data_IF_262016934552
#
_entry.id   IF_262016934552
#
_cell.length_a   1.000
_cell.length_b   1.000
_cell.length_c   1.000
_cell.angle_alpha   90.00
_cell.angle_beta   90.00
_cell.angle_gamma   90.00
#
_symmetry.space_group_name_H-M   'P 1'
#
loop_
_entity.id
_entity.type
_entity.pdbx_description
1 polymer ?
#
# COMPACT_ATOMS: atom_id res chain seq x y z
N UNK A 1 -7.57 57.42 -5.54
CA UNK A 1 -7.18 56.98 -6.64
C UNK A 1 -6.50 55.91 -7.12
N UNK A 2 -5.07 56.05 -7.31
CA UNK A 2 -4.30 55.42 -7.58
C UNK A 2 -4.21 54.07 -7.14
N UNK A 3 -4.40 53.55 -5.93
CA UNK A 3 -4.33 52.56 -4.90
C UNK A 3 -5.95 51.51 -5.50
N UNK A 4 -7.26 52.43 -5.79
CA UNK A 4 -8.00 51.73 -6.24
C UNK A 4 -7.87 51.03 -7.83
N UNK A 5 -7.16 51.76 -8.44
CA UNK A 5 -6.86 51.35 -9.73
C UNK A 5 -5.49 49.91 -9.73
N UNK A 6 -4.99 50.25 -9.07
CA UNK A 6 -3.88 48.72 -8.99
C UNK A 6 -4.76 47.99 -8.11
N UNK A 7 -6.08 47.62 -7.43
CA UNK A 7 -6.51 46.49 -7.00
C UNK A 7 -7.31 45.98 -7.54
N UNK A 8 -8.20 47.00 -8.80
CA UNK A 8 -9.19 46.51 -10.25
C UNK A 8 -7.89 45.90 -10.88
N UNK A 9 -6.35 46.38 -11.16
CA UNK A 9 -5.75 45.74 -11.99
C UNK A 9 -5.57 44.29 -11.92
N UNK A 10 -5.11 43.77 -10.36
CA UNK A 10 -4.75 42.35 -9.65
C UNK A 10 -5.89 41.82 -10.32
N UNK A 11 -7.13 41.92 -9.61
CA UNK A 11 -8.50 41.21 -9.97
C UNK A 11 -8.76 41.14 -11.02
N UNK A 12 -8.85 41.92 -12.12
CA UNK A 12 -8.94 41.22 -13.94
C UNK A 12 -7.87 40.19 -13.75
N UNK A 13 -6.79 40.72 -13.75
CA UNK A 13 -5.84 39.55 -13.70
C UNK A 13 -5.89 38.06 -13.32
N UNK A 14 -6.30 38.33 -12.04
CA UNK A 14 -6.22 36.70 -10.82
C UNK A 14 -7.60 35.77 -11.67
N UNK A 15 -8.96 37.05 -12.66
CA UNK A 15 -9.85 36.20 -13.16
C UNK A 15 -9.69 36.17 -14.47
N UNK A 16 -8.57 36.65 -14.98
CA UNK A 16 -8.03 36.14 -16.24
C UNK A 16 -7.52 34.55 -16.34
N UNK A 17 -6.48 34.80 -15.33
CA UNK A 17 -5.86 33.54 -14.72
C UNK A 17 -6.78 32.05 -14.60
N UNK A 18 -7.28 32.40 -13.85
CA UNK A 18 -8.87 31.69 -12.93
C UNK A 18 -9.62 31.27 -14.39
N UNK A 19 -10.06 31.83 -15.10
CA UNK A 19 -10.95 31.75 -16.20
C UNK A 19 -10.08 30.74 -17.29
N UNK A 20 -8.35 31.48 -17.84
CA UNK A 20 -7.53 31.04 -18.42
C UNK A 20 -7.38 29.10 -18.31
N UNK A 21 -7.60 28.95 -16.95
CA UNK A 21 -7.29 27.61 -16.33
C UNK A 21 -8.28 26.52 -16.26
N UNK A 22 -9.72 27.23 -16.15
CA UNK A 22 -11.12 26.50 -16.41
C UNK A 22 -11.05 26.35 -17.96
N UNK A 23 -10.82 27.30 -18.81
CA UNK A 23 -10.57 26.81 -20.07
C UNK A 23 -9.81 25.76 -20.73
N UNK A 24 -8.49 26.01 -20.36
CA UNK A 24 -7.40 24.95 -20.62
C UNK A 24 -7.99 23.58 -20.26
N UNK A 25 -8.72 23.17 -19.07
CA UNK A 25 -9.44 22.34 -18.29
C UNK A 25 -10.26 21.44 -19.63
N UNK A 26 -10.94 22.43 -20.17
CA UNK A 26 -12.26 22.04 -20.78
C UNK A 26 -12.13 21.81 -22.09
N UNK A 27 -10.46 22.28 -22.67
CA UNK A 27 -10.02 22.12 -24.12
C UNK A 27 -9.29 20.60 -23.94
N UNK A 28 -8.98 20.25 -22.77
CA UNK A 28 -8.75 18.94 -22.90
C UNK A 28 -9.36 17.89 -22.65
N UNK A 29 -10.93 18.11 -22.06
CA UNK A 29 -12.20 17.02 -21.52
C UNK A 29 -12.64 16.72 -23.00
N UNK A 30 -12.53 18.04 -23.88
CA UNK A 30 -13.20 17.81 -25.49
C UNK A 30 -12.24 17.30 -26.27
N UNK A 31 -11.27 17.40 -26.40
CA UNK A 31 -9.89 16.90 -27.35
C UNK A 31 -9.72 15.36 -27.53
N UNK A 32 -10.23 14.91 -26.29
CA UNK A 32 -10.88 13.14 -26.25
C UNK A 32 -11.93 12.55 -26.90
N UNK A 33 -13.02 13.07 -27.16
CA UNK A 33 -13.87 12.58 -27.58
C UNK A 33 -14.19 12.82 -28.97
N UNK A 34 -13.12 13.04 -30.20
CA UNK A 34 -13.90 13.25 -31.34
C UNK A 34 -12.49 12.47 -32.11
N UNK A 35 -12.32 11.54 -32.23
CA UNK A 35 -11.55 10.23 -32.95
C UNK A 35 -11.54 8.76 -32.22
N UNK A 36 -12.98 8.50 -32.64
CA UNK A 36 -13.43 6.89 -32.75
C UNK A 36 -14.73 6.96 -33.03
N UNK A 37 -15.08 7.29 -34.59
CA UNK A 37 -16.65 6.73 -34.85
C UNK A 37 -15.47 5.94 -36.32
N UNK A 38 -14.99 5.04 -36.49
CA UNK A 38 -15.01 4.10 -37.73
C UNK A 38 -14.17 2.95 -37.47
N UNK A 39 -15.08 1.69 -37.32
CA UNK A 39 -14.30 0.56 -37.67
C UNK A 39 -15.59 -0.83 -36.56
N UNK A 40 -16.73 -0.67 -36.75
CA UNK A 40 -17.49 -1.64 -36.54
C UNK A 40 -17.79 -2.51 -37.78
N UNK A 41 -17.37 -3.16 -37.66
CA UNK A 41 -17.79 -5.13 -38.01
C UNK A 41 -16.28 -5.94 -38.63
N UNK A 42 -16.65 -6.81 -38.11
CA UNK A 42 -16.59 -8.33 -38.56
C UNK A 42 -16.16 -9.19 -37.63
N UNK A 43 -16.97 -10.17 -37.14
CA UNK A 43 -16.41 -11.83 -36.94
C UNK A 43 -15.57 -11.76 -36.29
N UNK A 44 -15.80 -12.21 -34.45
CA UNK A 44 -15.07 -13.04 -34.17
C UNK A 44 -16.15 -14.58 -33.84
N UNK A 45 -15.78 -15.43 -34.90
CA UNK A 45 -16.85 -16.87 -34.23
C UNK A 45 -15.74 -17.67 -33.13
N UNK A 46 -16.74 -18.31 -32.30
CA UNK A 46 -16.14 -19.23 -31.44
C UNK A 46 -14.93 -19.37 -31.61
N UNK A 47 -13.76 -19.81 -30.20
CA UNK A 47 -13.00 -20.59 -29.89
C UNK A 47 -13.48 -21.50 -28.64
N UNK A 48 -13.87 -22.25 -28.69
CA UNK A 48 -14.26 -23.31 -27.27
C UNK A 48 -12.65 -23.65 -27.04
N UNK A 49 -12.03 -23.34 -26.03
CA UNK A 49 -10.50 -23.67 -25.40
C UNK A 49 -11.67 -24.97 -24.41
N UNK A 50 -10.87 -25.83 -24.86
CA UNK A 50 -10.79 -27.24 -24.17
C UNK A 50 -9.90 -27.56 -22.56
N UNK A 51 -11.40 -28.05 -21.93
CA UNK A 51 -11.15 -28.05 -20.46
C UNK A 51 -11.37 -29.77 -20.00
N UNK A 52 -10.19 -30.41 -20.93
CA UNK A 52 -10.15 -31.68 -20.95
C UNK A 52 -8.63 -32.15 -20.52
N UNK A 53 -7.91 -31.53 -19.67
CA UNK A 53 -6.76 -32.36 -19.28
C UNK A 53 -6.48 -31.55 -17.89
N UNK A 54 -6.99 -31.87 -16.93
CA UNK A 54 -6.86 -31.92 -15.05
C UNK A 54 -7.60 -33.15 -14.26
N UNK A 55 -7.14 -34.28 -14.57
CA UNK A 55 -7.41 -35.06 -14.19
C UNK A 55 -6.05 -36.35 -14.11
N UNK A 56 -4.73 -36.02 -13.28
CA UNK A 56 -3.87 -36.90 -11.84
C UNK A 56 -3.09 -36.20 -11.46
N UNK A 57 -3.07 -36.65 -10.35
CA UNK A 57 -2.22 -36.51 -9.16
C UNK A 57 -1.87 -35.02 -8.66
N UNK A 58 -3.64 -34.64 -7.98
CA UNK A 58 -2.94 -33.52 -6.93
C UNK A 58 -2.71 -34.10 -5.40
N UNK A 59 -1.59 -34.81 -5.27
CA UNK A 59 -1.29 -35.60 -3.91
C UNK A 59 -0.28 -34.53 -3.39
N UNK A 60 -0.95 -33.91 -1.97
CA UNK A 60 -0.24 -32.76 -1.05
C UNK A 60 -0.47 -31.06 -1.29
N UNK A 61 -1.71 -30.63 -1.73
CA UNK A 61 -1.82 -29.67 -1.09
C UNK A 61 -1.92 -29.26 0.06
N UNK A 62 -1.22 -28.79 1.07
CA UNK A 62 -2.07 -28.49 2.90
C UNK A 62 -3.07 -27.10 2.38
N UNK A 63 -4.23 -27.72 2.75
CA UNK A 63 -5.23 -26.93 3.30
C UNK A 63 -4.66 -25.36 3.25
N UNK A 64 -5.45 -24.51 2.94
CA UNK A 64 -4.89 -23.03 3.81
C UNK A 64 -5.39 -23.07 4.68
N UNK A 65 -6.03 -23.33 5.56
CA UNK A 65 -6.83 -23.39 7.06
C UNK A 65 -4.98 -23.83 7.71
N UNK A 66 -4.83 -24.84 7.58
CA UNK A 66 -3.77 -25.21 8.08
C UNK A 66 -2.35 -24.67 8.08
N UNK A 67 -2.14 -23.91 6.61
CA UNK A 67 -1.18 -22.98 6.03
C UNK A 67 -1.20 -22.08 7.24
N UNK A 68 -2.37 -20.81 6.75
CA UNK A 68 -2.86 -20.09 7.73
C UNK A 68 -2.81 -20.18 9.36
N UNK A 69 -2.89 -21.40 9.57
CA UNK A 69 -2.77 -21.68 11.50
C UNK A 69 -0.99 -21.91 11.49
N UNK A 70 -0.15 -21.96 10.56
CA UNK A 70 1.28 -22.27 10.62
C UNK A 70 1.82 -20.83 10.85
N UNK A 71 1.61 -19.98 9.78
CA UNK A 71 1.70 -18.75 9.44
C UNK A 71 1.35 -18.25 10.70
N UNK A 72 0.19 -18.10 11.40
CA UNK A 72 -0.40 -16.98 12.69
C UNK A 72 0.73 -17.56 13.88
N UNK A 73 1.60 -18.81 13.61
CA UNK A 73 2.24 -19.03 14.77
C UNK A 73 3.40 -18.82 14.53
N UNK A 74 4.10 -18.52 13.24
CA UNK A 74 5.27 -18.00 12.99
C UNK A 74 5.24 -16.70 13.47
N UNK A 75 4.73 -15.73 12.78
CA UNK A 75 4.67 -14.56 13.34
C UNK A 75 3.90 -13.81 14.71
N UNK A 76 3.99 -14.17 15.42
CA UNK A 76 3.37 -13.84 16.50
C UNK A 76 4.10 -12.61 17.47
N UNK A 77 3.08 -11.41 17.57
CA UNK A 77 3.94 -10.51 18.14
C UNK A 77 3.13 -10.41 19.41
N UNK A 78 2.84 -11.45 20.48
CA UNK A 78 1.94 -11.72 21.71
C UNK A 78 1.97 -10.64 22.04
N UNK A 79 2.74 -9.54 22.38
CA UNK A 79 3.45 -8.25 23.59
C UNK A 79 2.20 -7.58 22.65
N UNK A 80 2.15 -7.27 21.21
CA UNK A 80 1.39 -6.28 20.30
C UNK A 80 -0.02 -6.85 20.00
N UNK A 81 -0.27 -8.26 20.14
CA UNK A 81 -1.17 -8.89 19.82
C UNK A 81 -2.39 -8.68 21.56
N UNK A 82 -2.18 -8.35 22.38
CA UNK A 82 -2.16 -8.61 23.79
C UNK A 82 -2.40 -6.81 23.73
N UNK A 83 -2.00 -6.16 23.42
CA UNK A 83 -2.22 -4.45 23.62
C UNK A 83 -3.12 -4.23 22.59
N UNK A 84 -3.23 -4.90 21.18
CA UNK A 84 -4.34 -4.41 20.26
C UNK A 84 -5.83 -4.74 21.16
N UNK A 85 -5.98 -5.93 21.78
CA UNK A 85 -7.09 -6.49 21.89
C UNK A 85 -7.48 -5.65 23.45
N UNK A 86 -6.59 -5.07 24.23
CA UNK A 86 -7.13 -4.32 25.35
C UNK A 86 -7.32 -2.66 24.69
N UNK A 87 -6.59 -2.15 23.83
CA UNK A 87 -7.15 -0.97 23.24
C UNK A 87 -8.21 -1.00 22.13
N UNK A 88 -8.57 -2.41 21.76
CA UNK A 88 -10.01 -2.80 21.14
C UNK A 88 -11.58 -2.10 21.94
N UNK A 89 -10.80 -3.12 23.03
CA UNK A 89 -11.39 -3.43 25.07
C UNK A 89 -12.04 -1.89 24.64
N UNK A 90 -11.28 -0.85 25.43
CA UNK A 90 -11.19 0.25 25.30
C UNK A 90 -11.52 1.22 24.59
N UNK A 91 -11.37 1.20 23.65
CA UNK A 91 -12.24 1.90 22.30
C UNK A 91 -13.90 1.93 22.13
N UNK A 92 -13.92 0.76 22.13
CA UNK A 92 -15.48 0.50 22.23
C UNK A 92 -16.21 0.48 23.42
N UNK A 93 -16.00 0.61 24.34
CA UNK A 93 -16.12 1.01 25.90
C UNK A 93 -16.54 2.11 26.13
N UNK A 94 -15.39 3.25 25.58
CA UNK A 94 -15.23 4.43 25.64
C UNK A 94 -16.40 5.18 24.70
N UNK A 95 -16.44 5.01 23.17
CA UNK A 95 -17.27 5.10 22.15
C UNK A 95 -18.49 4.65 22.89
N UNK A 96 -19.30 3.16 23.41
CA UNK A 96 -20.38 3.20 23.79
C UNK A 96 -21.01 4.26 24.81
N UNK A 97 -19.86 4.94 26.26
CA UNK A 97 -20.17 5.77 26.99
C UNK A 97 -20.30 6.87 25.82
N UNK A 98 -19.53 7.50 25.03
CA UNK A 98 -19.86 8.67 24.02
C UNK A 98 -21.57 9.14 23.72
N UNK A 99 -21.98 7.82 23.50
CA UNK A 99 -23.43 7.62 23.06
C UNK A 99 -24.50 7.99 23.90
N UNK A 100 -23.56 7.13 24.94
CA UNK A 100 -25.11 7.26 26.23
C UNK A 100 -24.94 8.47 26.85
N UNK A 101 -23.70 9.87 27.39
CA UNK A 101 -23.75 10.59 27.70
C UNK A 101 -24.56 12.30 26.95
N UNK A 102 -24.08 12.17 25.80
CA UNK A 102 -25.01 12.59 24.50
C UNK A 102 -26.50 12.96 25.27
N UNK A 103 -27.41 11.96 26.19
CA UNK A 103 -28.37 12.31 26.37
C UNK A 103 -28.61 12.56 27.43
N UNK A 104 -27.67 12.89 28.77
CA UNK A 104 -27.43 13.29 29.82
C UNK A 104 -26.63 14.29 30.45
N UNK A 105 -25.89 14.57 30.14
CA UNK A 105 -25.29 15.71 30.40
C UNK A 105 -24.10 16.94 29.87
N UNK A 106 -23.57 17.70 29.69
CA UNK A 106 -22.47 18.45 29.14
C UNK A 106 -21.51 18.67 29.41
N UNK A 107 -20.88 18.26 30.35
CA UNK A 107 -19.86 18.80 31.55
C UNK A 107 -18.56 18.02 31.35
N UNK A 108 -19.15 16.89 30.75
CA UNK A 108 -17.76 15.40 30.38
C UNK A 108 -16.63 15.77 29.18
N UNK A 109 -15.54 15.93 30.01
CA UNK A 109 -14.47 16.21 28.75
C UNK A 109 -14.80 15.19 27.71
N UNK A 110 -14.86 15.46 26.47
CA UNK A 110 -14.21 14.48 25.29
C UNK A 110 -13.32 13.60 25.91
N UNK A 111 -13.57 12.23 25.04
CA UNK A 111 -11.84 11.55 25.02
C UNK A 111 -11.22 11.92 23.83
N UNK A 112 -9.15 11.95 23.76
CA UNK A 112 -8.86 12.69 22.98
C UNK A 112 -9.05 11.51 21.43
N UNK A 113 -8.46 11.93 20.35
CA UNK A 113 -9.02 11.13 18.98
C UNK A 113 -7.34 11.47 18.12
N UNK A 114 -7.32 10.37 17.55
CA UNK A 114 -6.35 10.53 16.21
C UNK A 114 -7.41 10.22 14.58
N UNK A 115 -8.01 11.04 14.06
CA UNK A 115 -8.51 11.01 12.77
C UNK A 115 -7.55 10.77 11.52
N UNK A 116 -7.58 9.65 11.24
CA UNK A 116 -7.40 9.43 9.69
C UNK A 116 -8.01 9.49 8.26
N UNK A 117 -7.42 10.41 7.65
CA UNK A 117 -8.11 10.44 6.12
C UNK A 117 -7.23 10.57 4.99
N UNK A 118 -7.65 9.25 4.60
CA UNK A 118 -6.62 8.18 3.78
C UNK A 118 -7.09 9.52 2.39
N UNK A 119 -5.86 9.83 1.05
CA UNK A 119 -5.68 10.23 0.04
C UNK A 119 -6.81 9.42 -0.61
N UNK A 120 -8.54 9.52 -1.06
CA UNK A 120 -8.87 8.85 -1.74
C UNK A 120 -9.01 8.75 -3.43
N UNK A 121 -7.81 10.04 -3.32
CA UNK A 121 -8.06 9.86 -5.05
C UNK A 121 -6.35 9.20 -4.99
N UNK A 122 -5.70 8.74 -4.09
CA UNK A 122 -4.36 8.04 -4.80
C UNK A 122 -4.96 6.32 -4.73
N UNK A 123 -3.88 5.77 -5.01
CA UNK A 123 -4.47 4.04 -5.30
C UNK A 123 -4.07 3.41 -3.83
N UNK A 124 -4.81 2.17 -3.96
CA UNK A 124 -4.48 1.43 -2.28
C UNK A 124 -3.59 1.50 -1.93
N UNK A 125 -2.49 1.26 -2.64
CA UNK A 125 -0.74 1.22 -2.04
C UNK A 125 -0.13 2.24 -1.39
N UNK A 126 -1.23 3.65 -1.86
CA UNK A 126 -0.91 5.23 -0.59
C UNK A 126 -2.18 5.31 0.13
N UNK A 127 -3.00 4.76 0.43
CA UNK A 127 -4.47 4.98 1.44
C UNK A 127 -3.79 3.72 2.24
N UNK A 128 -3.03 2.51 2.30
CA UNK A 128 -3.40 1.78 3.33
C UNK A 128 -2.16 1.89 4.60
N UNK A 129 -1.14 2.31 3.56
CA UNK A 129 0.12 3.36 5.00
C UNK A 129 -0.37 3.82 6.40
N UNK A 130 -1.23 5.10 5.38
CA UNK A 130 -1.97 6.24 6.54
C UNK A 130 -2.52 5.70 7.38
N UNK A 131 -3.70 4.58 7.18
CA UNK A 131 -4.15 3.47 7.97
C UNK A 131 -3.51 3.10 9.29
N UNK A 132 -1.88 2.32 8.68
CA UNK A 132 -1.33 1.91 9.91
C UNK A 132 -0.61 3.17 10.74
N UNK A 133 -0.09 4.29 10.23
CA UNK A 133 0.46 5.11 10.84
C UNK A 133 -0.46 5.64 11.47
N UNK A 134 -1.69 6.32 11.23
CA UNK A 134 -2.67 6.62 12.33
C UNK A 134 -2.78 5.90 13.27
N UNK A 135 -2.85 4.85 13.39
CA UNK A 135 -3.22 3.71 14.42
C UNK A 135 -1.94 3.62 15.35
N UNK A 136 -0.44 3.35 14.93
CA UNK A 136 0.35 3.74 15.37
C UNK A 136 0.51 4.81 16.25
N UNK A 137 0.11 5.94 15.65
CA UNK A 137 0.17 7.32 16.42
C UNK A 137 -1.01 7.22 17.55
N UNK A 138 -2.18 6.46 17.55
CA UNK A 138 -3.15 6.46 18.05
C UNK A 138 -2.68 5.57 19.79
N UNK A 139 -2.15 4.41 19.70
CA UNK A 139 -1.46 3.63 20.58
C UNK A 139 0.15 4.62 21.17
N UNK A 140 0.37 5.58 20.79
CA UNK A 140 1.22 5.86 21.19
C UNK A 140 0.33 7.14 22.04
N UNK A 141 -0.30 7.63 21.61
CA UNK A 141 -0.93 8.71 22.30
C UNK A 141 -2.21 8.42 23.12
N UNK A 142 -2.33 7.18 23.42
CA UNK A 142 -3.66 6.83 24.30
C UNK A 142 -4.83 7.40 23.77
N UNK A 143 -4.88 8.05 22.06
CA UNK A 143 -6.26 8.18 21.86
C UNK A 143 -6.90 7.44 21.16
N UNK A 144 -8.36 7.64 20.62
CA UNK A 144 -9.16 6.69 19.83
C UNK A 144 -9.13 6.68 18.73
N UNK A 145 -8.97 5.79 17.68
CA UNK A 145 -8.71 5.55 16.47
C UNK A 145 -10.16 5.91 15.25
N UNK A 146 -10.05 6.65 14.49
CA UNK A 146 -10.87 7.29 13.50
C UNK A 146 -10.61 6.96 12.35
N UNK A 147 -11.48 6.94 11.12
CA UNK A 147 -11.17 6.87 9.66
C UNK A 147 -11.93 7.81 9.13
N UNK A 148 -11.68 8.71 8.26
CA UNK A 148 -12.84 9.55 7.52
C UNK A 148 -12.24 9.32 6.28
N UNK A 149 -13.78 9.64 5.68
CA UNK A 149 -13.25 9.53 4.04
C UNK A 149 -13.38 8.46 3.58
N UNK A 150 -13.00 7.16 4.19
CA UNK A 150 -12.91 5.42 3.41
C UNK A 150 -14.28 5.14 3.79
N UNK A 151 -15.55 5.31 3.29
CA UNK A 151 -16.39 4.49 3.00
C UNK A 151 -16.68 3.36 2.50
N UNK A 152 -16.18 3.21 1.40
CA UNK A 152 -16.04 1.35 0.89
C UNK A 152 -14.88 0.78 2.08
N UNK A 153 -14.67 0.90 3.42
CA UNK A 153 -13.59 0.10 4.23
C UNK A 153 -14.00 -1.18 4.43
N UNK A 154 -15.71 -0.71 5.09
CA UNK A 154 -16.58 -2.00 5.13
C UNK A 154 -16.65 -2.90 4.37
N UNK A 155 -16.95 -2.82 3.51
CA UNK A 155 -16.97 -3.63 1.81
C UNK A 155 -15.20 -4.85 1.72
N UNK A 156 -14.16 -4.13 2.34
CA UNK A 156 -13.19 -4.80 2.30
C UNK A 156 -12.43 -5.53 3.45
N UNK A 157 -12.67 -4.99 4.16
CA UNK A 157 -12.10 -4.91 5.62
C UNK A 157 -13.60 -5.45 7.01
N UNK A 158 -13.10 -6.41 7.60
CA UNK A 158 -13.75 -6.51 9.19
C UNK A 158 -13.55 -5.41 9.63
N UNK A 159 -14.54 -5.37 10.39
CA UNK A 159 -14.56 -3.94 11.70
C UNK A 159 -14.45 -4.99 13.10
N UNK A 160 -12.97 -4.88 13.17
CA UNK A 160 -12.72 -5.07 15.09
C UNK A 160 -13.52 -4.39 16.31
N UNK A 161 -13.86 -2.71 15.99
CA UNK A 161 -14.35 -1.85 16.39
C UNK A 161 -14.87 -0.86 15.42
N UNK A 162 -15.36 0.17 16.18
CA UNK A 162 -16.38 1.33 15.52
C UNK A 162 -15.04 2.59 15.19
N UNK A 163 -14.59 2.31 13.98
CA UNK A 163 -13.63 3.52 13.27
C UNK A 163 -13.98 4.39 12.60
N UNK A 164 -15.56 4.39 12.62
CA UNK A 164 -16.40 5.33 11.24
C UNK A 164 -15.79 7.05 12.29
N UNK A 165 -15.32 7.87 11.45
CA UNK A 165 -15.37 9.04 12.31
C UNK A 165 -17.02 10.24 12.15
N UNK A 166 -17.26 9.60 11.05
CA UNK A 166 -18.68 9.91 11.02
C UNK A 166 -19.80 9.71 12.42
N UNK A 167 -19.42 8.46 12.85
CA UNK A 167 -20.28 8.05 13.83
C UNK A 167 -20.15 9.48 15.13
N UNK A 168 -18.95 10.14 15.28
CA UNK A 168 -18.81 10.53 16.46
C UNK A 168 -18.36 12.25 15.73
N UNK A 169 -18.13 12.64 14.91
CA UNK A 169 -17.76 13.73 14.34
C UNK A 169 -18.62 15.22 14.66
N UNK A 170 -20.15 14.95 15.19
CA UNK A 170 -20.87 16.08 14.98
C UNK A 170 -20.70 15.96 16.96
N UNK A 171 -20.09 15.45 17.72
CA UNK A 171 -19.54 15.62 19.14
C UNK A 171 -18.87 16.61 19.30
N UNK A 172 -17.58 16.47 17.93
CA UNK A 172 -15.92 17.20 18.22
C UNK A 172 -16.48 18.25 17.63
N UNK A 173 -17.54 19.03 16.81
CA UNK A 173 -17.63 20.02 16.25
C UNK A 173 -17.06 21.58 16.56
N UNK A 174 -16.74 21.76 18.03
CA UNK A 174 -16.09 22.50 18.88
C UNK A 174 -15.08 22.24 19.50
N UNK A 175 -14.41 21.28 19.11
CA UNK A 175 -12.89 20.71 19.31
C UNK A 175 -11.87 20.98 18.65
N UNK A 176 -10.64 21.31 19.43
CA UNK A 176 -9.35 21.82 19.16
C UNK A 176 -8.65 20.89 18.19
N UNK A 177 -7.94 21.14 17.21
CA UNK A 177 -7.13 20.30 16.09
C UNK A 177 -6.18 21.05 15.51
N UNK A 178 -5.46 19.89 15.32
CA UNK A 178 -3.96 20.19 14.37
C UNK A 178 -3.57 18.76 13.46
N UNK A 179 -3.07 19.10 12.41
CA UNK A 179 -2.51 18.10 11.45
C UNK A 179 -1.20 18.05 11.84
N UNK A 180 -1.33 16.35 12.40
CA UNK A 180 0.50 15.81 12.20
C UNK A 180 1.20 15.57 11.05
N UNK A 181 0.14 15.43 9.92
CA UNK A 181 0.75 15.11 9.15
C UNK A 181 -0.13 15.59 7.59
N UNK A 182 0.09 16.49 6.87
CA UNK A 182 -0.91 16.76 5.61
C UNK A 182 -0.26 16.52 4.52
N UNK A 183 -0.82 16.73 2.83
CA UNK A 183 -0.15 16.69 1.76
C UNK A 183 0.83 17.29 1.39
N UNK A 184 1.04 18.32 1.76
CA UNK A 184 1.72 19.63 1.37
C UNK A 184 2.62 19.95 3.03
N UNK A 185 2.89 19.73 3.79
CA UNK A 185 3.46 20.32 5.15
C UNK A 185 3.43 18.49 6.24
N UNK A 186 4.63 18.13 6.93
CA UNK A 186 4.78 17.16 7.17
C UNK A 186 5.54 17.46 8.81
N UNK A 187 5.15 17.30 9.96
CA UNK A 187 5.81 17.65 11.41
C UNK A 187 6.89 16.62 11.54
N UNK A 188 8.29 16.36 10.57
CA UNK A 188 9.15 15.56 10.53
C UNK A 188 9.69 15.80 12.32
N UNK A 189 10.44 16.97 12.53
CA UNK A 189 10.68 16.93 13.46
C UNK A 189 9.83 16.85 14.70
N UNK A 190 8.75 16.90 14.89
CA UNK A 190 7.69 16.50 16.22
C UNK A 190 7.78 15.00 15.85
N UNK A 191 7.35 14.28 14.87
CA UNK A 191 7.28 13.08 14.56
C UNK A 191 8.68 12.19 14.94
N UNK A 192 9.95 12.61 14.44
CA UNK A 192 11.02 11.90 14.65
C UNK A 192 11.68 12.03 15.64
N UNK A 193 11.35 13.09 16.55
CA UNK A 193 12.58 13.41 17.85
C UNK A 193 11.48 14.02 19.01
N UNK A 194 10.31 14.36 18.41
CA UNK A 194 9.39 15.23 19.53
C UNK A 194 8.81 14.30 20.35
N UNK A 195 8.00 14.81 21.31
CA UNK A 195 6.70 13.96 22.14
C UNK A 195 5.89 14.08 21.82
N UNK A 196 5.08 13.46 21.03
CA UNK A 196 3.54 13.58 21.06
C UNK A 196 2.43 13.56 22.52
N UNK A 197 3.37 13.34 23.80
CA UNK A 197 2.59 13.57 24.63
C UNK A 197 2.61 14.91 25.43
N UNK A 198 3.57 15.79 24.83
CA UNK A 198 4.00 17.12 25.73
C UNK A 198 2.55 17.63 25.82
N UNK A 199 2.55 18.67 26.46
CA UNK A 199 1.51 19.59 26.66
C UNK A 199 0.85 20.07 25.62
N UNK A 200 1.68 20.61 24.37
CA UNK A 200 1.20 20.96 23.54
C UNK A 200 0.51 20.15 22.60
N UNK A 201 0.90 19.12 21.97
CA UNK A 201 0.37 18.25 21.23
C UNK A 201 -0.90 17.79 22.38
N UNK A 202 -0.61 17.73 23.68
CA UNK A 202 -1.83 16.88 24.21
C UNK A 202 -2.74 17.79 24.60
N UNK A 203 -2.39 19.51 24.14
CA UNK A 203 -4.03 20.51 24.45
C UNK A 203 -4.59 20.25 22.76
N UNK A 204 -4.47 19.43 22.16
CA UNK A 204 -5.52 18.99 20.71
C UNK A 204 -6.19 17.99 21.27
N UNK A 205 -7.66 18.12 20.77
CA UNK A 205 -8.55 17.20 21.27
C UNK A 205 -8.53 16.10 20.13
N UNK A 206 -8.29 16.65 18.72
CA UNK A 206 -8.29 15.68 17.65
C UNK A 206 -6.85 16.06 16.74
N UNK A 207 -6.31 15.37 16.50
CA UNK A 207 -5.21 15.04 15.71
C UNK A 207 -5.50 14.61 14.53
N UNK A 208 -5.13 14.84 13.41
CA UNK A 208 -5.25 14.52 12.08
C UNK A 208 -4.27 14.09 10.94
N UNK A 209 -4.27 12.82 10.29
CA UNK A 209 -2.90 12.49 9.82
C UNK A 209 -3.70 12.01 7.89
N UNK A 210 -3.00 13.46 7.13
CA UNK A 210 -3.89 12.53 6.04
C UNK A 210 -2.43 13.14 5.22
N UNK A 211 -2.28 11.89 4.47
CA UNK A 211 -0.48 11.84 3.81
C UNK A 211 -1.33 10.04 3.03
N UNK A 212 -0.20 9.98 1.83
CA UNK A 212 -0.08 9.05 1.12
C UNK A 212 1.15 8.33 1.41
N UNK A 213 1.90 9.12 2.03
CA UNK A 213 3.26 8.33 2.77
C UNK A 213 3.27 7.48 3.82
N UNK A 214 4.46 6.62 3.95
CA UNK A 214 4.40 5.63 4.72
C UNK A 214 5.38 6.45 6.00
N UNK A 215 4.72 7.08 6.79
CA UNK A 215 5.08 8.08 8.00
C UNK A 215 5.76 7.28 9.35
N UNK A 216 5.44 6.20 9.11
CA UNK A 216 6.27 5.40 10.75
C UNK A 216 7.58 4.76 10.74
N UNK A 217 8.12 5.46 9.83
CA UNK A 217 9.92 4.93 9.45
C UNK A 217 10.44 6.25 10.19
N UNK A 218 10.06 7.33 10.60
CA UNK A 218 11.56 8.73 11.19
C UNK A 218 10.06 7.85 12.89
N UNK A 219 9.07 7.54 12.81
CA UNK A 219 8.69 7.32 14.64
C UNK A 219 9.41 6.40 15.16
N UNK A 220 9.37 5.07 14.64
CA UNK A 220 10.56 4.18 14.93
C UNK A 220 11.75 4.37 15.25
N UNK A 221 12.56 5.55 15.12
CA UNK A 221 13.62 6.21 15.19
C UNK A 221 13.44 7.20 16.24
N UNK A 222 12.25 7.52 17.02
CA UNK A 222 11.68 8.58 18.08
C UNK A 222 12.54 8.31 19.67
N UNK A 223 13.45 9.12 20.56
CA UNK A 223 13.86 8.54 21.62
C UNK A 223 12.85 8.47 22.31
N UNK A 224 11.59 9.19 22.65
CA UNK A 224 10.43 8.71 23.54
C UNK A 224 9.80 7.36 23.03
N UNK A 225 9.40 6.81 22.26
CA UNK A 225 9.16 6.00 21.85
C UNK A 225 9.61 4.56 20.94
N UNK A 226 10.74 4.75 20.32
CA UNK A 226 11.67 3.27 20.25
C UNK A 226 11.58 2.10 21.14
N UNK A 227 11.80 2.66 22.56
CA UNK A 227 12.07 2.02 23.13
C UNK A 227 10.66 0.58 23.50
N UNK A 228 9.72 1.26 23.76
CA UNK A 228 8.15 0.98 23.56
C UNK A 228 7.99 -0.03 22.28
N UNK A 229 7.72 0.83 21.24
CA UNK A 229 7.70 0.20 20.00
C UNK A 229 8.41 -1.05 19.78
N UNK A 230 10.12 -1.43 20.26
CA UNK A 230 10.49 -2.26 19.92
C UNK A 230 10.11 -3.33 20.87
N UNK A 231 9.37 -3.11 21.83
CA UNK A 231 9.05 -3.85 22.95
C UNK A 231 7.99 -4.77 22.99
N UNK A 232 7.13 -3.85 21.86
CA UNK A 232 5.95 -4.79 21.15
C UNK A 232 5.79 -5.61 20.33
N UNK A 233 6.04 -4.39 19.31
CA UNK A 233 6.41 -4.86 17.72
C UNK A 233 8.06 -5.17 17.44
N UNK A 234 8.62 -6.10 17.98
CA UNK A 234 10.41 -6.25 17.64
C UNK A 234 10.45 -6.17 16.20
N UNK A 235 11.97 -6.08 15.50
CA UNK A 235 12.30 -5.60 14.13
C UNK A 235 11.79 -4.88 13.35
N UNK A 236 11.04 -3.89 14.33
CA UNK A 236 10.77 -2.84 13.55
C UNK A 236 9.55 -2.92 12.24
N UNK A 237 9.01 -4.20 12.39
CA UNK A 237 7.60 -4.61 11.44
C UNK A 237 6.38 -3.89 11.43
N UNK A 238 6.26 -2.77 12.09
CA UNK A 238 5.36 -1.72 12.18
C UNK A 238 3.91 -2.26 10.99
N UNK A 239 3.96 -2.21 10.12
CA UNK A 239 3.27 -2.07 8.93
C UNK A 239 2.86 -3.85 9.05
N UNK A 240 3.51 -4.99 9.14
CA UNK A 240 3.03 -6.11 9.05
C UNK A 240 2.40 -6.24 10.57
N UNK A 241 2.95 -5.84 11.69
CA UNK A 241 1.93 -6.59 12.45
C UNK A 241 0.30 -5.76 12.96
N UNK A 242 0.39 -4.02 12.45
CA UNK A 242 -0.72 -3.37 12.31
C UNK A 242 -1.64 -3.97 11.56
N UNK A 243 -0.93 -4.55 10.43
CA UNK A 243 -1.96 -4.74 9.13
C UNK A 243 -2.35 -6.06 9.01
N UNK A 244 -1.80 -6.81 9.70
CA UNK A 244 -2.15 -8.33 10.21
C UNK A 244 -3.69 -7.95 10.80
N UNK A 245 -3.60 -6.88 11.87
CA UNK A 245 -5.25 -6.97 12.64
C UNK A 245 -5.98 -6.12 11.98
N UNK A 246 -5.72 -4.80 11.46
CA UNK A 246 -6.52 -3.88 11.29
C UNK A 246 -7.35 -4.39 10.02
N UNK A 247 -6.65 -4.77 8.78
CA UNK A 247 -6.87 -4.97 7.52
C UNK A 247 -6.92 -6.07 7.15
N UNK A 248 -7.84 -6.88 8.36
CA UNK A 248 -8.25 -7.99 8.03
C UNK A 248 -9.45 -8.14 6.57
N UNK A 249 -9.35 -9.41 5.94
CA UNK A 249 -10.28 -8.97 4.85
C UNK A 249 -11.38 -9.53 5.57
N UNK A 250 -12.94 -9.46 4.44
CA UNK A 250 -14.64 -9.46 4.55
C UNK A 250 -14.15 -11.34 3.91
N UNK A 251 -15.02 -12.26 5.24
CA UNK A 251 -15.25 -13.51 5.22
C UNK A 251 -15.14 -13.85 3.41
N UNK A 252 -15.78 -13.28 2.63
CA UNK A 252 -16.13 -13.46 1.80
C UNK A 252 -15.27 -13.26 0.10
N UNK A 253 -14.48 -11.89 0.64
CA UNK A 253 -13.09 -11.88 -0.31
C UNK A 253 -11.75 -12.64 0.53
N UNK A 254 -11.98 -12.96 1.73
CA UNK A 254 -10.77 -13.85 2.33
C UNK A 254 -11.16 -15.44 2.07
N UNK A 255 -12.32 -15.70 1.52
CA UNK A 255 -12.60 -16.91 0.99
C UNK A 255 -12.05 -17.27 -0.54
N UNK A 256 -12.51 -16.06 -1.26
CA UNK A 256 -12.33 -16.08 -2.61
C UNK A 256 -10.39 -16.07 -3.15
N UNK A 257 -9.39 -15.31 -2.16
CA UNK A 257 -7.86 -15.00 -2.02
C UNK A 257 -7.69 -16.64 -1.55
N UNK A 258 -8.45 -17.51 -0.53
CA UNK A 258 -8.25 -19.19 0.06
C UNK A 258 -8.47 -20.21 -1.48
N UNK A 259 -9.41 -19.36 -1.73
CA UNK A 259 -9.69 -20.69 -3.06
C UNK A 259 -9.41 -20.69 -4.41
N UNK A 260 -8.40 -19.25 -4.22
CA UNK A 260 -6.92 -19.10 -5.24
C UNK A 260 -6.21 -19.86 -4.84
N UNK A 261 -5.53 -19.64 -3.79
CA UNK A 261 -4.42 -20.32 -3.24
C UNK A 261 -4.77 -22.11 -3.21
N UNK A 262 -5.59 -22.25 -2.91
CA UNK A 262 -5.95 -23.62 -2.69
C UNK A 262 -5.79 -24.46 -3.63
N UNK A 263 -6.15 -23.70 -5.15
CA UNK A 263 -6.43 -24.59 -6.19
C UNK A 263 -4.77 -24.02 -7.05
N UNK A 264 -4.11 -22.89 -6.69
CA UNK A 264 -3.03 -22.71 -7.46
C UNK A 264 -1.73 -22.96 -7.10
N UNK A 265 -1.26 -22.74 -5.52
CA UNK A 265 -0.03 -22.88 -5.14
C UNK A 265 0.35 -24.18 -4.91
N UNK A 266 2.02 -23.87 -5.04
CA UNK A 266 2.65 -25.03 -4.77
C UNK A 266 3.43 -25.07 -3.81
N UNK A 267 4.39 -26.29 -3.54
CA UNK A 267 5.34 -25.95 -2.53
C UNK A 267 6.63 -24.79 -2.35
N UNK A 268 6.39 -24.01 -3.28
CA UNK A 268 7.27 -22.68 -2.99
C UNK A 268 6.57 -21.75 -4.45
N UNK A 269 5.90 -20.23 -3.93
CA UNK A 269 5.41 -19.62 -4.33
C UNK A 269 6.19 -18.02 -4.56
N UNK A 270 6.66 -17.47 -6.16
CA UNK A 270 6.95 -16.49 -5.90
C UNK A 270 6.06 -15.46 -6.84
N UNK A 271 5.80 -14.17 -6.19
CA UNK A 271 4.84 -13.64 -6.26
C UNK A 271 5.80 -12.30 -7.15
N UNK A 272 5.02 -11.94 -8.31
CA UNK A 272 5.38 -11.00 -8.83
C UNK A 272 4.38 -9.75 -9.30
N UNK A 273 4.49 -8.19 -8.79
CA UNK A 273 4.33 -7.17 -9.11
C UNK A 273 4.92 -6.72 -10.43
N UNK A 274 4.12 -6.09 -11.58
CA UNK A 274 4.55 -5.63 -12.41
C UNK A 274 3.53 -4.36 -12.47
N UNK A 275 4.63 -3.14 -12.53
CA UNK A 275 3.53 -2.07 -12.43
C UNK A 275 4.38 -1.15 -13.96
N UNK A 276 3.71 -1.42 -14.53
CA UNK A 276 4.41 -0.54 -15.85
C UNK A 276 3.82 0.82 -16.46
N UNK A 277 2.62 0.90 -15.89
CA UNK A 277 1.52 2.36 -16.07
C UNK A 277 2.07 3.26 -15.04
N UNK A 278 3.31 3.98 -14.72
CA UNK A 278 3.85 4.84 -13.72
C UNK A 278 3.75 6.14 -14.93
N UNK A 279 2.83 6.55 -15.33
CA UNK A 279 2.92 7.86 -16.54
C UNK A 279 3.60 9.28 -16.44
N UNK A 280 3.68 9.28 -15.05
CA UNK A 280 4.50 11.24 -14.84
C UNK A 280 5.50 10.87 -14.29
N UNK A 281 6.45 10.76 -13.44
CA UNK A 281 7.50 10.72 -12.62
C UNK A 281 8.59 10.20 -13.77
N UNK A 282 9.08 9.90 -14.57
CA UNK A 282 9.74 8.97 -15.11
C UNK A 282 9.85 8.82 -16.36
N UNK A 283 9.35 9.71 -17.39
CA UNK A 283 9.56 9.34 -18.92
C UNK A 283 10.51 9.38 -19.16
N UNK A 284 11.78 9.01 -19.00
CA UNK A 284 13.06 8.49 -19.46
C UNK A 284 13.16 7.56 -18.59
N UNK A 285 12.48 6.46 -18.34
CA UNK A 285 12.90 5.31 -17.79
C UNK A 285 11.72 3.97 -17.78
N UNK A 286 12.11 3.09 -17.91
CA UNK A 286 11.09 1.72 -18.03
C UNK A 286 11.52 0.49 -17.38
N UNK A 287 10.73 -0.01 -17.12
CA UNK A 287 11.42 -1.32 -16.29
C UNK A 287 10.69 -2.54 -16.83
N UNK A 288 12.21 -3.21 -17.53
CA UNK A 288 12.23 -4.35 -18.64
C UNK A 288 11.25 -5.41 -18.09
N UNK A 289 10.12 -6.08 -18.79
CA UNK A 289 9.38 -7.04 -18.53
C UNK A 289 11.03 -8.14 -18.18
N UNK A 290 11.80 -8.71 -19.49
CA UNK A 290 13.27 -9.53 -19.27
C UNK A 290 13.70 -9.64 -17.90
N UNK A 291 13.79 -8.22 -16.89
CA UNK A 291 14.27 -7.96 -15.64
C UNK A 291 13.35 -9.01 -14.76
N UNK A 292 12.17 -8.99 -14.78
CA UNK A 292 11.43 -9.62 -13.83
C UNK A 292 11.92 -11.08 -14.48
N UNK A 293 11.96 -11.39 -15.54
CA UNK A 293 11.81 -12.68 -16.19
C UNK A 293 13.08 -13.83 -15.52
N UNK A 294 14.23 -12.56 -15.62
CA UNK A 294 15.34 -12.93 -15.18
C UNK A 294 15.59 -13.53 -13.45
N UNK A 295 14.74 -12.30 -13.00
CA UNK A 295 15.04 -12.62 -11.26
C UNK A 295 14.17 -13.80 -11.22
N UNK A 296 12.87 -14.13 -11.84
CA UNK A 296 12.34 -15.33 -11.53
C UNK A 296 13.27 -16.69 -11.88
N UNK A 297 13.74 -16.70 -13.20
CA UNK A 297 14.79 -17.87 -13.36
C UNK A 297 15.75 -17.62 -12.15
N UNK A 298 16.94 -17.00 -11.69
CA UNK A 298 17.74 -16.86 -10.75
C UNK A 298 16.60 -17.36 -9.21
N UNK A 299 15.78 -17.08 -9.08
CA UNK A 299 14.98 -17.88 -7.90
C UNK A 299 14.80 -19.07 -8.09
N UNK A 300 14.53 -19.57 -9.27
CA UNK A 300 13.99 -21.13 -9.44
C UNK A 300 14.79 -21.55 -9.34
N UNK A 301 16.44 -21.24 -9.51
CA UNK A 301 18.08 -21.80 -9.38
C UNK A 301 17.66 -22.58 -8.18
N UNK A 302 17.28 -21.90 -6.79
CA UNK A 302 17.32 -22.63 -5.60
C UNK A 302 16.32 -23.34 -5.11
N UNK A 303 15.56 -23.47 -5.94
CA UNK A 303 14.32 -24.20 -5.74
C UNK A 303 14.09 -25.75 -6.44
N UNK A 304 15.14 -26.41 -6.87
CA UNK A 304 15.36 -27.14 -7.52
C UNK A 304 14.45 -28.49 -6.36
N UNK A 305 13.96 -29.39 -7.48
CA UNK A 305 12.68 -30.65 -6.91
C UNK A 305 11.59 -30.24 -5.99
N UNK A 306 10.68 -28.71 -6.30
CA UNK A 306 9.58 -28.08 -5.76
C UNK A 306 8.74 -27.71 -6.66
N UNK A 307 7.73 -27.95 -6.45
CA UNK A 307 6.81 -27.89 -7.18
C UNK A 307 6.25 -25.90 -7.16
N UNK A 308 6.76 -25.27 -8.00
CA UNK A 308 6.71 -23.91 -7.71
C UNK A 308 5.29 -23.00 -8.81
N UNK A 309 4.83 -22.53 -7.85
CA UNK A 309 4.19 -21.60 -8.42
C UNK A 309 4.10 -20.08 -8.65
N UNK A 310 4.16 -19.44 -9.78
CA UNK A 310 4.67 -18.01 -10.08
C UNK A 310 3.62 -16.92 -9.95
N UNK A 311 2.84 -16.62 -9.28
CA UNK A 311 1.81 -15.84 -9.78
C UNK A 311 2.00 -14.26 -10.05
N UNK A 312 1.18 -14.06 -11.07
CA UNK A 312 1.65 -12.38 -11.19
C UNK A 312 0.85 -11.43 -11.34
N UNK A 313 0.81 -10.64 -10.62
CA UNK A 313 -0.28 -9.54 -11.04
C UNK A 313 -0.06 -8.09 -11.53
N UNK A 314 -0.33 -7.60 -12.35
CA UNK A 314 0.13 -6.75 -13.57
C UNK A 314 -1.15 -5.48 -13.36
N UNK A 315 -0.63 -4.65 -13.75
CA UNK A 315 -1.59 -3.20 -14.22
C UNK A 315 -1.59 -3.01 -15.87
N UNK A 316 -1.04 -4.48 -16.46
CA UNK A 316 -1.35 -3.90 -18.10
C UNK A 316 -1.17 -5.70 -18.42
N UNK A 317 -2.16 -6.14 -19.27
CA UNK A 317 -2.42 -7.37 -19.55
C UNK A 317 -1.67 -7.74 -20.63
N UNK A 318 -1.68 -6.88 -21.26
CA UNK A 318 -0.11 -7.16 -22.63
C UNK A 318 0.96 -7.82 -22.24
N UNK A 319 1.83 -6.46 -21.27
CA UNK A 319 3.06 -6.68 -20.32
C UNK A 319 2.75 -8.16 -19.50
N UNK A 320 1.67 -8.26 -18.88
CA UNK A 320 1.67 -10.09 -17.74
C UNK A 320 1.55 -10.51 -19.08
N UNK A 321 0.85 -11.12 -19.97
CA UNK A 321 1.34 -11.71 -21.19
C UNK A 321 2.65 -12.30 -21.89
N UNK A 322 3.45 -10.78 -22.25
CA UNK A 322 5.12 -11.25 -22.52
C UNK A 322 5.65 -11.38 -21.07
N UNK A 323 5.37 -11.22 -20.03
CA UNK A 323 6.08 -11.82 -18.70
C UNK A 323 5.83 -13.65 -18.57
N UNK A 324 5.09 -13.68 -18.98
CA UNK A 324 4.21 -15.51 -18.77
C UNK A 324 5.16 -16.02 -19.57
N UNK A 325 5.20 -15.41 -21.03
CA UNK A 325 6.03 -16.08 -22.22
C UNK A 325 7.17 -15.99 -22.03
N UNK A 326 7.59 -14.62 -21.51
CA UNK A 326 9.38 -14.64 -21.36
C UNK A 326 9.81 -15.79 -20.90
N UNK A 327 9.22 -16.08 -19.31
CA UNK A 327 9.57 -16.84 -18.11
C UNK A 327 9.22 -18.38 -18.95
N UNK A 328 8.15 -18.44 -19.48
CA UNK A 328 8.20 -20.03 -20.14
C UNK A 328 8.87 -20.86 -21.38
N UNK A 329 9.68 -19.41 -22.15
CA UNK A 329 10.16 -19.87 -22.68
C UNK A 329 11.79 -20.01 -22.60
N UNK A 330 12.16 -19.12 -21.40
CA UNK A 330 13.16 -19.49 -20.49
C UNK A 330 13.44 -21.01 -19.47
N UNK A 331 11.96 -21.12 -19.31
CA UNK A 331 12.42 -22.65 -18.90
C UNK A 331 12.21 -24.13 -20.16
N UNK A 332 11.18 -23.62 -20.77
CA UNK A 332 11.22 -24.97 -22.48
C UNK A 332 13.08 -25.26 -22.32
N UNK A 333 13.68 -24.42 -22.02
CA UNK A 333 15.19 -25.33 -22.65
C UNK A 333 15.87 -26.02 -21.34
N UNK A 334 14.65 -25.84 -20.38
CA UNK A 334 14.72 -26.79 -18.84
C UNK A 334 13.96 -27.96 -18.95
N UNK A 335 12.96 -28.29 -19.95
CA UNK A 335 12.27 -28.90 -19.60
C UNK A 335 11.35 -29.40 -17.54
N UNK A 336 11.19 -28.34 -17.28
CA UNK A 336 10.41 -28.46 -15.88
C UNK A 336 9.15 -28.47 -16.02
N UNK A 337 8.42 -29.52 -15.70
CA UNK A 337 7.35 -29.81 -15.73
C UNK A 337 6.68 -29.22 -14.30
N UNK A 338 7.84 -28.61 -13.44
CA UNK A 338 6.90 -28.53 -11.83
C UNK A 338 6.69 -26.99 -11.97
N UNK A 339 6.43 -26.27 -13.01
CA UNK A 339 6.27 -24.74 -12.66
C UNK A 339 4.98 -24.40 -13.37
N UNK A 340 3.98 -23.72 -12.35
CA UNK A 340 2.22 -23.32 -12.54
C UNK A 340 2.80 -21.37 -13.18
N UNK A 341 2.34 -21.08 -14.19
CA UNK A 341 2.09 -19.68 -13.68
C UNK A 341 0.87 -19.34 -14.03
N UNK A 342 0.51 -18.60 -12.96
CA UNK A 342 -1.18 -17.89 -12.63
C UNK A 342 -1.20 -16.53 -12.65
N UNK A 343 -2.64 -15.90 -12.77
CA UNK A 343 -2.70 -14.61 -12.11
C UNK A 343 -4.22 -14.75 -11.97
N UNK A 344 -4.77 -13.65 -10.63
CA UNK A 344 -6.18 -13.74 -10.36
C UNK A 344 -6.86 -12.81 -11.76
N UNK A 345 -8.13 -13.32 -12.52
CA UNK A 345 -9.11 -12.96 -13.20
C UNK A 345 -8.36 -11.70 -14.11
N UNK A 346 -8.69 -11.88 -15.34
CA UNK A 346 -8.76 -10.84 -16.59
C UNK A 346 -9.42 -9.72 -16.43
N UNK A 347 -9.72 -9.34 -15.49
CA UNK A 347 -10.43 -7.61 -15.13
C UNK A 347 -9.32 -6.32 -15.34
N UNK A 348 -8.45 -6.60 -16.08
CA UNK A 348 -7.96 -5.37 -16.47
C UNK A 348 -8.45 -4.50 -17.43
N UNK A 349 -9.31 -5.42 -18.23
CA UNK A 349 -10.35 -4.50 -19.21
C UNK A 349 -11.13 -3.02 -18.68
N UNK A 350 -11.22 -3.18 -17.64
CA UNK A 350 -12.39 -1.82 -16.78
C UNK A 350 -11.26 -0.96 -16.33
N UNK A 351 -10.76 -0.05 -17.35
CA UNK A 351 -10.31 1.39 -16.72
C UNK A 351 -11.14 2.33 -16.15
N UNK A 352 -10.91 2.40 -14.72
CA UNK A 352 -11.28 3.38 -13.76
C UNK A 352 -10.99 5.05 -14.25
N UNK A 353 -11.70 5.80 -15.37
CA UNK A 353 -11.12 6.90 -15.60
C UNK A 353 -10.49 7.85 -14.85
N UNK A 354 -10.80 7.73 -13.67
CA UNK A 354 -10.65 8.66 -12.13
C UNK A 354 -9.19 8.53 -11.70
N UNK A 355 -8.52 7.53 -12.16
CA UNK A 355 -7.43 6.93 -11.48
C UNK A 355 -6.61 6.11 -12.57
N UNK A 356 -5.44 5.96 -13.43
CA UNK A 356 -4.75 5.55 -14.12
C UNK A 356 -4.05 4.20 -13.65
N UNK A 357 -5.00 3.53 -12.49
CA UNK A 357 -5.08 2.29 -12.11
C UNK A 357 -6.39 1.33 -13.05
N UNK A 358 -5.59 0.49 -13.28
CA UNK A 358 -6.90 -0.59 -14.03
C UNK A 358 -7.38 -1.87 -13.18
N UNK A 359 -8.50 -1.89 -13.24
CA UNK A 359 -9.11 -3.55 -12.58
C UNK A 359 -9.88 -2.34 -11.61
N UNK A 360 -10.91 -3.44 -10.78
CA UNK A 360 -12.00 -2.83 -9.51
C UNK A 360 -10.85 -2.79 -8.34
N UNK A 361 -11.36 -2.11 -7.44
CA UNK A 361 -10.85 -1.97 -6.32
C UNK A 361 -10.52 -3.30 -5.37
N UNK A 362 -12.10 -3.98 -5.08
CA UNK A 362 -11.63 -5.96 -5.09
C UNK A 362 -10.33 -6.62 -5.56
N UNK A 363 -10.84 -6.46 -6.97
CA UNK A 363 -9.60 -7.06 -7.54
C UNK A 363 -8.25 -6.95 -7.19
N UNK A 364 -7.94 -5.88 -7.01
CA UNK A 364 -6.37 -5.01 -6.46
C UNK A 364 -6.22 -5.48 -4.91
N UNK A 365 -7.00 -5.60 -4.20
CA UNK A 365 -7.34 -5.98 -2.80
C UNK A 365 -6.71 -7.48 -2.89
N UNK A 366 -7.51 -8.42 -3.34
CA UNK A 366 -7.37 -9.81 -3.70
C UNK A 366 -5.60 -10.10 -4.26
N UNK A 367 -5.17 -9.34 -5.69
CA UNK A 367 -3.86 -9.50 -5.87
C UNK A 367 -2.88 -8.90 -4.71
N UNK A 368 -3.25 -8.26 -3.69
CA UNK A 368 -2.20 -7.53 -3.14
C UNK A 368 -2.15 -8.69 -1.87
N UNK A 369 -3.08 -9.13 -1.71
CA UNK A 369 -3.43 -10.50 -0.26
C UNK A 369 -2.85 -11.22 -1.06
N UNK A 370 -2.83 -11.70 -2.29
CA UNK A 370 -2.27 -13.35 -2.83
C UNK A 370 -0.77 -13.27 -2.55
N UNK A 371 -0.31 -11.58 -3.26
CA UNK A 371 1.06 -11.27 -3.42
C UNK A 371 1.72 -11.84 -1.76
N UNK A 372 0.98 -11.31 -0.64
CA UNK A 372 1.23 -11.40 0.30
C UNK A 372 1.70 -12.77 0.98
N UNK A 373 0.87 -13.73 0.45
CA UNK A 373 1.42 -15.41 0.58
C UNK A 373 2.11 -16.08 0.21
N UNK A 374 2.62 -15.43 -0.81
CA UNK A 374 4.16 -16.02 -1.56
C UNK A 374 5.22 -15.82 -0.73
N UNK A 375 6.34 -16.88 -0.73
CA UNK A 375 7.46 -17.18 -0.35
C UNK A 375 8.75 -15.73 -0.89
N UNK A 376 8.46 -15.90 -1.98
CA UNK A 376 9.71 -14.52 -2.63
C UNK A 376 8.37 -13.35 -3.18
N UNK A 377 8.84 -12.20 -3.43
CA UNK A 377 8.07 -11.04 -4.20
C UNK A 377 9.26 -10.98 -5.08
N UNK A 378 8.85 -10.27 -6.24
CA UNK A 378 9.59 -9.22 -7.12
C UNK A 378 8.83 -8.27 -7.47
N UNK A 379 9.19 -7.32 -7.48
CA UNK A 379 8.22 -5.99 -7.13
C UNK A 379 8.95 -4.69 -8.24
N UNK A 380 8.13 -3.91 -8.45
CA UNK A 380 8.80 -3.01 -9.42
C UNK A 380 9.04 -1.50 -8.66
N UNK A 381 10.01 -1.38 -8.78
CA UNK A 381 10.51 0.41 -7.50
C UNK A 381 9.70 1.20 -7.75
N UNK A 382 9.72 1.43 -6.62
CA UNK A 382 8.44 2.84 -6.60
C UNK A 382 7.06 2.59 -6.71
N UNK A 383 6.39 1.25 -6.48
CA UNK A 383 5.20 1.23 -6.45
C UNK A 383 4.63 0.52 -4.82
N UNK A 384 3.85 1.86 -4.39
CA UNK A 384 3.36 1.16 -2.84
C UNK A 384 2.78 0.35 -2.94
N UNK A 385 1.77 -0.25 -3.77
CA UNK A 385 1.13 -1.55 -3.95
C UNK A 385 2.00 -2.32 -3.52
N UNK A 386 3.34 -2.74 -4.64
CA UNK A 386 3.96 -3.93 -4.34
C UNK A 386 4.38 -4.09 -2.82
N UNK A 387 4.94 -2.82 -1.88
CA UNK A 387 5.30 -2.71 -1.01
C UNK A 387 4.61 -2.93 0.27
N UNK A 388 3.26 -2.32 0.04
CA UNK A 388 2.18 -3.06 1.03
C UNK A 388 2.04 -4.52 0.95
N UNK A 389 2.27 -5.36 -0.17
CA UNK A 389 1.98 -6.81 -0.05
C UNK A 389 3.00 -7.75 0.20
N UNK A 390 4.41 -6.94 0.15
CA UNK A 390 5.47 -7.28 1.42
C UNK A 390 5.56 -7.11 2.55
N UNK A 391 5.03 -5.49 3.03
CA UNK A 391 4.77 -5.74 4.60
C UNK A 391 3.02 -6.54 4.72
N UNK A 392 2.69 -6.52 4.44
CA UNK A 392 1.58 -7.62 4.24
C UNK A 392 1.60 -9.05 4.62
N UNK A 393 2.58 -9.63 3.94
CA UNK A 393 3.40 -10.82 4.25
C UNK A 393 3.37 -11.73 5.65
N UNK A 394 2.87 -12.58 5.58
CA UNK A 394 2.95 -13.74 6.77
C UNK A 394 4.41 -14.22 6.47
N UNK A 395 4.59 -14.72 5.45
CA UNK A 395 6.10 -15.27 5.24
C UNK A 395 7.20 -14.65 5.38
N UNK A 396 6.79 -13.27 5.65
CA UNK A 396 8.41 -12.30 5.54
C UNK A 396 9.71 -12.95 6.63
N UNK A 397 10.31 -13.71 6.23
CA UNK A 397 11.38 -14.09 6.92
C UNK A 397 11.93 -12.66 7.57
N UNK A 398 12.53 -13.09 8.68
CA UNK A 398 13.50 -12.05 9.48
C UNK A 398 14.85 -11.58 8.98
N UNK A 399 14.75 -12.38 7.56
CA UNK A 399 16.07 -11.72 7.51
C UNK A 399 15.95 -11.24 6.20
N UNK A 400 14.72 -10.94 5.07
CA UNK A 400 14.89 -10.44 4.00
C UNK A 400 13.42 -9.74 3.03
N UNK A 401 13.87 -8.71 2.56
CA UNK A 401 13.00 -8.31 1.72
C UNK A 401 12.35 -8.60 0.42
N UNK A 402 11.43 -7.97 -0.34
CA UNK A 402 11.38 -8.35 -1.77
C UNK A 402 12.34 -7.79 -2.38
N UNK A 403 12.54 -8.73 -3.65
CA UNK A 403 13.35 -7.87 -4.69
C UNK A 403 12.84 -6.96 -5.73
N UNK A 404 13.34 -6.04 -6.17
CA UNK A 404 13.08 -4.84 -6.83
C UNK A 404 13.67 -4.82 -8.01
N UNK A 405 13.20 -4.50 -8.48
CA UNK A 405 13.28 -4.35 -10.19
C UNK A 405 13.57 -3.17 -10.59
N UNK A 406 14.79 -2.49 -10.89
CA UNK A 406 14.99 -0.80 -10.75
C UNK A 406 14.84 -0.79 -12.35
N UNK A 407 14.01 0.87 -12.39
CA UNK A 407 14.02 1.26 -13.50
C UNK A 407 15.52 1.57 -14.34
N UNK A 408 15.68 1.21 -15.23
CA UNK A 408 16.52 1.64 -16.55
C UNK A 408 16.25 2.66 -17.24
N UNK A 409 17.14 3.85 -17.57
CA UNK A 409 16.83 4.59 -18.63
C UNK A 409 16.62 4.38 -19.80
N UNK A 410 15.72 4.72 -20.85
CA UNK A 410 14.84 3.90 -22.08
C UNK A 410 15.83 4.92 -22.50
N UNK A 411 17.23 4.20 -22.84
CA UNK A 411 18.12 4.71 -24.06
C UNK A 411 17.84 3.80 -25.20
N UNK A 412 18.08 4.01 -26.28
CA UNK A 412 17.91 3.09 -27.74
C UNK A 412 19.14 1.94 -27.61
N UNK A 413 19.86 1.96 -26.42
CA UNK A 413 20.82 1.03 -26.34
C UNK A 413 21.05 -0.51 -25.84
N UNK A 414 21.03 -1.46 -26.56
CA UNK A 414 20.58 -2.98 -26.20
C UNK A 414 21.89 -3.19 -24.84
N UNK A 415 22.60 -2.50 -24.66
CA UNK A 415 23.03 -2.98 -23.23
C UNK A 415 22.17 -2.77 -22.21
N UNK A 416 21.07 -2.22 -22.18
CA UNK A 416 20.41 -2.22 -21.17
C UNK A 416 19.79 -3.26 -20.50
N UNK A 417 19.56 -4.20 -21.76
CA UNK A 417 18.98 -5.66 -21.75
C UNK A 417 20.30 -6.67 -20.60
N UNK A 418 21.40 -6.62 -20.96
CA UNK A 418 22.47 -7.20 -20.77
C UNK A 418 22.52 -7.69 -19.35
N UNK A 419 22.37 -6.39 -18.32
CA UNK A 419 22.45 -6.27 -16.72
C UNK A 419 21.24 -6.18 -16.31
N UNK A 420 20.70 -7.17 -15.62
CA UNK A 420 19.89 -7.25 -14.39
C UNK A 420 19.73 -5.44 -13.65
N UNK A 421 18.54 -5.09 -13.56
CA UNK A 421 19.16 -3.87 -12.20
C UNK A 421 18.09 -4.33 -11.03
N UNK A 422 18.12 -4.98 -10.11
CA UNK A 422 17.64 -5.61 -9.18
C UNK A 422 18.32 -5.41 -7.50
N UNK A 423 17.39 -4.81 -6.61
CA UNK A 423 17.71 -4.82 -5.43
C UNK A 423 16.92 -5.74 -4.44
N UNK A 424 17.88 -6.41 -3.82
CA UNK A 424 17.04 -7.38 -2.59
C UNK A 424 17.14 -6.11 -1.42
N UNK A 425 16.00 -6.10 -0.93
CA UNK A 425 15.38 -4.99 0.10
C UNK A 425 15.65 -5.75 1.51
N UNK A 426 15.89 -4.94 1.90
CA UNK A 426 16.49 -5.29 3.61
C UNK A 426 15.37 -5.90 4.28
N UNK A 427 14.29 -4.99 4.12
CA UNK A 427 13.17 -5.28 4.98
C UNK A 427 11.69 -5.40 3.99
N UNK A 428 10.60 -6.11 4.77
CA UNK A 428 9.44 -5.81 4.12
C UNK A 428 8.24 -4.27 4.21
N UNK A 429 8.73 -4.04 5.15
CA UNK A 429 8.28 -2.51 5.55
C UNK A 429 8.10 -1.62 4.42
N UNK A 430 6.87 -0.84 3.89
CA UNK A 430 7.29 0.25 3.21
C UNK A 430 8.21 0.89 3.21
N UNK A 431 8.42 1.57 1.86
CA UNK A 431 9.31 2.97 2.26
C UNK A 431 8.69 4.00 2.24
N UNK A 432 9.38 5.01 2.84
CA UNK A 432 8.94 6.37 2.46
C UNK A 432 9.29 7.47 1.66
N UNK A 433 8.27 7.64 0.83
CA UNK A 433 8.53 8.51 -0.56
C UNK A 433 9.57 10.23 -0.04
N UNK A 434 8.38 10.92 1.05
CA UNK A 434 9.25 11.96 1.35
C UNK A 434 10.30 11.71 2.40
N UNK A 435 10.74 10.49 2.58
CA UNK A 435 12.60 10.38 3.14
C UNK A 435 13.41 11.46 2.39
N UNK A 436 13.14 11.92 1.34
CA UNK A 436 14.26 12.96 0.79
C UNK A 436 14.29 14.13 1.37
N UNK A 437 12.76 14.63 1.62
CA UNK A 437 12.54 15.86 2.19
C UNK A 437 12.65 15.65 3.38
N UNK A 438 12.94 14.96 4.17
CA UNK A 438 13.25 14.78 5.43
C UNK A 438 15.08 15.07 5.95
N UNK A 439 15.32 14.08 4.53
CA UNK A 439 17.09 14.10 5.05
C UNK A 439 17.45 15.49 4.10
N UNK A 440 16.98 15.93 3.63
CA UNK A 440 17.50 17.62 2.83
C UNK A 440 16.87 18.70 3.89
N UNK A 441 15.41 18.90 4.09
CA UNK A 441 14.63 19.59 4.69
C UNK A 441 14.61 20.04 5.79
N UNK A 442 14.86 19.32 6.46
CA UNK A 442 14.66 18.93 8.15
C UNK A 442 15.87 19.40 8.94
N UNK A 443 15.73 19.92 10.20
CA UNK A 443 17.08 20.21 10.59
C UNK A 443 17.59 19.06 11.07
N UNK A 444 19.36 19.24 11.30
CA UNK A 444 20.70 18.38 11.47
C UNK A 444 20.29 17.47 12.43
N UNK A 445 19.35 18.08 13.68
CA UNK A 445 19.52 16.73 14.51
C UNK A 445 18.00 15.51 14.63
N UNK A 446 17.29 16.62 13.63
CA UNK A 446 15.86 15.52 13.20
C UNK A 446 16.54 14.49 12.23
N UNK A 447 17.44 14.95 11.38
CA UNK A 447 18.13 13.95 10.31
C UNK A 447 19.35 12.76 11.00
N UNK A 448 19.95 13.36 12.00
CA UNK A 448 20.55 12.27 12.93
C UNK A 448 19.64 11.69 13.73
N UNK A 449 18.62 11.85 14.08
CA UNK A 449 17.90 10.76 15.20
C UNK A 449 17.24 9.61 14.17
N UNK A 450 16.69 10.37 13.00
CA UNK A 450 16.22 9.41 11.61
C UNK A 450 17.07 8.33 11.39
N UNK A 451 18.59 9.12 11.11
CA UNK A 451 19.64 7.96 11.00
C UNK A 451 19.92 7.31 12.04
N UNK A 452 19.41 6.57 13.50
CA UNK A 452 19.65 6.10 14.77
C UNK A 452 18.96 5.03 13.78
N UNK A 453 17.61 4.94 13.00
CA UNK A 453 16.93 3.26 12.84
C UNK A 453 17.78 2.83 11.75
N UNK A 454 18.61 1.17 11.94
CA UNK A 454 19.41 0.70 11.08
C UNK A 454 19.07 0.95 9.39
N UNK A 455 17.31 0.93 9.74
CA UNK A 455 16.68 0.37 7.95
C UNK A 455 16.82 2.28 7.34
N UNK A 456 17.30 2.97 8.14
CA UNK A 456 17.24 4.27 7.29
C UNK A 456 17.34 4.57 5.97
N UNK A 457 18.40 3.55 5.22
CA UNK A 457 18.74 3.74 3.89
C UNK A 457 17.40 3.52 3.46
N UNK A 458 16.99 2.02 3.60
CA UNK A 458 16.18 1.50 2.93
C UNK A 458 14.85 2.25 2.88
N UNK A 459 14.21 2.82 4.09
CA UNK A 459 13.19 3.78 3.67
C UNK A 459 13.25 4.79 3.02
N UNK A 460 14.79 5.37 2.66
CA UNK A 460 15.19 6.24 1.93
C UNK A 460 15.18 5.67 0.52
N UNK A 461 15.89 4.77 0.05
CA UNK A 461 16.20 4.13 -1.22
C UNK A 461 14.89 3.62 -2.14
N UNK A 462 14.49 2.79 -1.52
CA UNK A 462 13.47 2.12 -1.72
C UNK A 462 11.95 2.48 -2.75
N UNK A 463 12.28 4.08 -2.49
CA UNK A 463 10.85 4.97 -3.25
C UNK A 463 11.39 6.29 -4.01
N UNK A 464 12.96 6.51 -3.83
CA UNK A 464 13.00 7.33 -4.90
C UNK A 464 13.71 7.64 -6.34
#
# INVERSE_FOLDING_TARGET
MRHLILIAITSVVLILLLTGYYLSSLFEKHSFLSTNNDLLDKNVTNTSTNNDFLNKNITNTIPLSKFLEREKQRQRFPKFDAFYDDYIKKHNRTVAKLFEQTTKDNSTKLPKVIVVQPNMDAGLGNRLPVLICGFLYSMITDRLFFIEGFYSFAEYFEKDFDHDWKSVANLYSNSSSKYLHNDNDNEFQLITRGNLSNEEINSYDILYVHTWDYVCAPVISNPNYKEWISSIIPDNKIFGAISQKLLKLQPDLNKQVATFIDNNFGEYNIGIHLRVRKNHAMTNFTTPTEHYCQTANMLMTGTEKKNVTIFIAADDGNNRIALKNCIHNSLDSKKNDSIKIVYAGDDIINFNSDYVNPGTQIGAIIDLKILSFCDDLVITFGSSFSFMAAGWSYKSSPLWGPYVIMPVKNNNDDFVIDKIWVWKAMLNEPCMYFSKSLLKDSDPETVKVFKTNPFWMYYSQGCI
#
